data_IF_579411507230
#
_entry.id   IF_579411507230
#
_cell.length_a   1.000
_cell.length_b   1.000
_cell.length_c   1.000
_cell.angle_alpha   90.00
_cell.angle_beta   90.00
_cell.angle_gamma   90.00
#
_symmetry.space_group_name_H-M   'P 1'
#
loop_
_entity.id
_entity.type
_entity.pdbx_description
1 polymer ?
#
# COMPACT_ATOMS: atom_id res chain seq x y z
N UNK A 1 -0.78 -14.91 9.54
CA UNK A 1 -2.18 -14.95 9.87
C UNK A 1 -2.61 -13.67 9.46
N UNK A 2 -3.94 -13.54 8.63
CA UNK A 2 -4.11 -11.85 7.90
C UNK A 2 -5.77 -11.72 8.79
N UNK A 3 -5.56 -10.68 9.59
CA UNK A 3 -7.35 -10.98 10.27
C UNK A 3 -8.17 -9.80 8.92
N UNK A 4 -9.20 -9.63 9.42
CA UNK A 4 -10.03 -8.95 8.52
C UNK A 4 -10.37 -7.61 9.51
N UNK A 5 -10.71 -6.32 8.37
CA UNK A 5 -11.34 -5.12 9.36
C UNK A 5 -12.80 -5.07 9.08
N UNK A 6 -13.27 -4.34 9.97
CA UNK A 6 -14.86 -4.50 9.67
C UNK A 6 -15.44 -3.41 8.47
N UNK A 7 -14.40 -3.15 7.51
CA UNK A 7 -15.01 -2.24 6.29
C UNK A 7 -14.85 -3.30 5.21
N UNK A 8 -14.06 -4.58 5.71
CA UNK A 8 -14.00 -5.21 3.88
C UNK A 8 -15.04 -5.78 3.57
N UNK A 9 -15.14 -5.85 2.18
CA UNK A 9 -16.62 -6.45 1.50
C UNK A 9 -16.98 -7.56 1.68
N UNK A 10 -16.44 -8.39 2.38
CA UNK A 10 -16.53 -9.93 2.81
C UNK A 10 -17.51 -9.38 4.56
N UNK A 11 -17.00 -8.39 5.34
CA UNK A 11 -17.84 -8.43 6.44
C UNK A 11 -18.92 -7.63 6.14
N UNK A 12 -18.97 -6.73 5.10
CA UNK A 12 -20.27 -6.18 4.23
C UNK A 12 -21.25 -7.55 3.53
N UNK A 13 -20.78 -8.23 3.10
CA UNK A 13 -21.79 -9.31 2.30
C UNK A 13 -22.29 -10.00 3.33
N UNK A 14 -21.43 -10.41 4.24
CA UNK A 14 -21.98 -11.46 5.65
C UNK A 14 -23.02 -10.34 6.47
N UNK A 15 -23.25 -9.29 6.76
CA UNK A 15 -24.04 -8.19 7.28
C UNK A 15 -25.15 -8.28 6.38
N UNK A 16 -25.12 -7.75 5.03
CA UNK A 16 -26.11 -8.14 3.97
C UNK A 16 -26.87 -9.18 4.00
N UNK A 17 -26.24 -10.86 3.66
CA UNK A 17 -26.89 -11.83 3.89
C UNK A 17 -27.02 -11.97 4.68
N UNK A 18 -26.67 -11.93 6.15
CA UNK A 18 -27.27 -11.97 7.75
C UNK A 18 -28.70 -11.10 7.79
N UNK A 19 -29.03 -10.25 7.28
CA UNK A 19 -29.93 -10.03 6.89
C UNK A 19 -31.09 -9.85 5.96
N UNK A 20 -30.45 -10.60 4.78
CA UNK A 20 -31.29 -11.15 4.07
C UNK A 20 -31.95 -12.55 4.17
N UNK A 21 -31.26 -13.27 4.86
CA UNK A 21 -31.40 -14.80 5.24
C UNK A 21 -32.35 -14.61 6.64
N UNK A 22 -32.31 -13.39 7.59
CA UNK A 22 -33.22 -13.15 8.76
C UNK A 22 -34.39 -12.78 8.00
N UNK A 23 -34.66 -11.82 6.86
CA UNK A 23 -35.41 -10.87 6.89
C UNK A 23 -36.06 -11.45 5.65
N UNK A 24 -36.43 -12.85 4.60
CA UNK A 24 -37.20 -13.13 3.60
C UNK A 24 -37.16 -14.48 3.60
N UNK A 25 -38.32 -15.23 3.16
CA UNK A 25 -38.67 -16.34 2.93
C UNK A 25 -38.90 -16.66 1.27
N UNK A 26 -38.05 -17.11 0.40
CA UNK A 26 -38.23 -17.88 -0.64
C UNK A 26 -36.82 -18.01 -1.57
N UNK A 27 -36.21 -19.35 -2.07
CA UNK A 27 -34.73 -19.25 -2.73
C UNK A 27 -34.61 -19.35 -3.53
N UNK A 28 -34.03 -19.46 -4.41
CA UNK A 28 -33.55 -19.45 -5.94
C UNK A 28 -32.06 -20.36 -5.66
N UNK A 29 -31.87 -22.05 -6.02
CA UNK A 29 -30.32 -22.75 -6.17
C UNK A 29 -29.73 -21.84 -7.30
N UNK A 30 -28.64 -22.48 -6.92
CA UNK A 30 -27.19 -22.78 -8.44
C UNK A 30 -26.51 -23.71 -7.42
N UNK A 31 -26.24 -24.89 -7.87
CA UNK A 31 -25.69 -25.85 -7.11
C UNK A 31 -24.24 -26.07 -8.32
N UNK A 32 -23.28 -26.23 -7.90
CA UNK A 32 -21.58 -27.12 -8.07
C UNK A 32 -20.84 -27.29 -7.11
N UNK A 33 -20.27 -28.66 -6.89
CA UNK A 33 -19.63 -28.90 -6.21
C UNK A 33 -18.33 -29.60 -6.97
N UNK A 34 -17.05 -29.22 -6.45
CA UNK A 34 -15.70 -30.31 -6.72
C UNK A 34 -14.80 -29.52 -6.14
N UNK A 35 -14.78 -30.76 -5.55
CA UNK A 35 -13.30 -31.27 -4.39
C UNK A 35 -12.09 -31.08 -4.63
N UNK A 36 -11.23 -30.32 -3.61
CA UNK A 36 -9.84 -30.31 -4.09
C UNK A 36 -8.82 -30.62 -2.89
N UNK A 37 -7.86 -31.39 -2.90
CA UNK A 37 -7.02 -31.61 -1.82
C UNK A 37 -6.54 -31.19 -0.89
N UNK A 38 -6.84 -31.15 0.37
CA UNK A 38 -6.33 -29.87 1.99
C UNK A 38 -4.76 -29.90 2.17
N UNK A 39 -4.63 -28.04 1.66
CA UNK A 39 -3.59 -27.48 2.55
C UNK A 39 -3.86 -27.17 4.01
N UNK A 40 -2.48 -27.16 4.44
CA UNK A 40 -2.94 -27.31 6.19
C UNK A 40 -1.62 -25.87 6.21
N UNK A 41 -2.83 -24.88 6.86
CA UNK A 41 -1.90 -23.57 7.19
C UNK A 41 -1.23 -23.69 8.76
N UNK A 42 -0.43 -23.14 8.95
CA UNK A 42 0.23 -22.98 10.61
C UNK A 42 -1.34 -22.11 11.37
N UNK A 43 -1.95 -22.98 12.22
CA UNK A 43 -2.44 -22.28 13.01
C UNK A 43 -1.99 -21.18 14.18
N UNK A 44 -2.39 -19.88 14.33
CA UNK A 44 -1.46 -18.97 15.50
C UNK A 44 -1.94 -19.82 16.96
N UNK A 45 -1.62 -19.75 17.72
CA UNK A 45 -1.82 -19.82 19.23
C UNK A 45 -2.81 -19.04 19.70
N UNK A 46 -3.18 -18.34 19.53
CA UNK A 46 -4.66 -17.45 19.77
C UNK A 46 -5.58 -18.47 19.91
N UNK A 47 -5.81 -18.45 18.24
CA UNK A 47 -7.02 -19.27 17.30
C UNK A 47 -6.36 -21.16 17.95
N UNK A 48 -5.80 -21.36 17.85
CA UNK A 48 -5.33 -22.68 18.56
C UNK A 48 -6.05 -23.14 20.14
N UNK A 49 -6.03 -21.69 20.44
CA UNK A 49 -6.33 -21.55 22.07
C UNK A 49 -7.82 -22.33 22.08
N UNK A 50 -8.89 -21.15 21.07
CA UNK A 50 -9.68 -21.08 21.27
C UNK A 50 -10.91 -22.41 20.23
N UNK A 51 -9.84 -23.01 19.93
CA UNK A 51 -10.63 -24.52 18.83
C UNK A 51 -10.00 -25.65 19.99
N UNK A 52 -9.23 -25.92 21.46
CA UNK A 52 -9.13 -27.14 22.16
C UNK A 52 -9.61 -27.68 22.80
N UNK A 53 -11.06 -27.19 22.52
CA UNK A 53 -12.50 -28.20 22.88
C UNK A 53 -13.05 -28.79 22.32
N UNK A 54 -12.72 -28.83 20.89
CA UNK A 54 -13.15 -29.54 20.18
C UNK A 54 -14.52 -29.26 18.89
N UNK A 55 -15.61 -28.56 19.79
CA UNK A 55 -16.37 -27.78 19.46
C UNK A 55 -17.65 -29.00 19.03
N UNK A 56 -18.79 -28.21 19.24
CA UNK A 56 -20.32 -28.91 19.14
C UNK A 56 -20.70 -28.84 17.75
N UNK A 57 -20.84 -30.13 17.09
CA UNK A 57 -21.69 -29.91 15.81
C UNK A 57 -22.62 -28.99 15.36
N UNK A 58 -23.13 -28.02 14.68
CA UNK A 58 -24.41 -27.48 14.51
C UNK A 58 -25.09 -28.41 14.45
N UNK A 59 -26.43 -27.76 15.28
CA UNK A 59 -27.75 -28.21 15.50
C UNK A 59 -28.51 -28.97 14.11
N UNK A 60 -29.18 -29.56 13.99
CA UNK A 60 -29.69 -30.02 12.73
C UNK A 60 -30.89 -28.82 13.04
N UNK A 61 -31.44 -28.26 13.48
CA UNK A 61 -33.02 -27.64 13.54
C UNK A 61 -32.56 -26.14 12.80
N UNK A 62 -30.70 -25.54 12.99
CA UNK A 62 -30.04 -25.04 13.08
C UNK A 62 -30.30 -24.87 11.23
N UNK A 63 -29.20 -25.92 11.19
CA UNK A 63 -29.26 -26.65 9.88
C UNK A 63 -29.99 -26.37 9.09
N UNK A 64 -31.27 -27.04 9.12
CA UNK A 64 -32.68 -26.96 8.26
C UNK A 64 -32.87 -25.62 7.89
N UNK A 65 -32.76 -24.80 8.61
CA UNK A 65 -33.14 -23.51 8.94
C UNK A 65 -32.23 -22.32 7.79
N UNK A 66 -30.91 -22.20 7.81
CA UNK A 66 -30.03 -22.03 7.24
C UNK A 66 -29.43 -22.40 5.82
N UNK A 67 -29.31 -23.93 5.75
CA UNK A 67 -28.75 -24.12 4.41
C UNK A 67 -29.37 -24.47 3.09
N UNK A 68 -31.02 -23.88 3.61
CA UNK A 68 -31.92 -24.17 2.32
C UNK A 68 -31.44 -22.40 1.38
N UNK A 69 -31.54 -21.90 2.67
CA UNK A 69 -31.41 -19.60 2.35
C UNK A 69 -29.63 -20.12 1.21
N UNK A 70 -28.70 -20.93 2.42
CA UNK A 70 -27.77 -20.29 1.53
C UNK A 70 -27.01 -21.18 0.38
N UNK A 71 -27.75 -22.15 0.17
CA UNK A 71 -27.86 -23.12 -0.77
C UNK A 71 -25.90 -24.01 -0.45
N UNK A 72 -25.56 -24.20 0.90
CA UNK A 72 -24.59 -24.52 1.73
C UNK A 72 -24.56 -25.62 2.22
N UNK A 73 -23.77 -27.07 2.54
CA UNK A 73 -23.80 -28.04 3.51
C UNK A 73 -22.91 -27.78 4.99
N UNK A 74 -24.16 -26.94 5.86
CA UNK A 74 -22.94 -26.45 7.01
C UNK A 74 -23.03 -27.86 8.52
N UNK A 75 -22.84 -29.22 7.53
CA UNK A 75 -23.23 -30.62 8.20
C UNK A 75 -21.47 -30.73 9.17
N UNK A 76 -20.49 -30.35 8.36
CA UNK A 76 -19.04 -30.12 8.89
C UNK A 76 -18.67 -29.36 10.28
N UNK A 77 -19.94 -28.06 10.18
CA UNK A 77 -19.25 -26.66 11.15
C UNK A 77 -19.58 -27.32 12.59
N UNK A 78 -18.66 -26.93 13.19
CA UNK A 78 -18.63 -26.94 14.80
C UNK A 78 -18.41 -25.61 15.11
N UNK A 79 -19.28 -25.19 16.83
CA UNK A 79 -19.32 -24.07 17.01
C UNK A 79 -18.57 -24.63 18.85
N UNK A 80 -17.83 -22.91 18.93
CA UNK A 80 -17.32 -23.25 19.78
C UNK A 80 -17.88 -22.17 21.24
N UNK A 81 -18.04 -21.98 22.38
CA UNK A 81 -18.75 -21.13 22.96
C UNK A 81 -18.35 -21.66 24.66
N UNK A 82 -17.43 -22.24 24.77
CA UNK A 82 -16.78 -22.88 26.18
C UNK A 82 -15.89 -21.61 26.74
N UNK A 83 -15.24 -21.79 27.64
CA UNK A 83 -14.42 -20.56 28.53
C UNK A 83 -13.09 -19.80 27.83
N UNK A 84 -12.59 -20.90 26.96
CA UNK A 84 -11.50 -21.57 26.09
C UNK A 84 -11.77 -20.12 24.68
N UNK A 85 -12.80 -20.67 24.17
CA UNK A 85 -13.52 -19.98 22.93
C UNK A 85 -13.69 -18.80 23.12
N UNK A 86 -14.35 -18.09 24.52
CA UNK A 86 -14.53 -16.81 25.02
C UNK A 86 -13.23 -16.11 25.02
N UNK A 87 -12.42 -16.88 25.82
CA UNK A 87 -11.25 -16.10 26.22
C UNK A 87 -10.16 -15.93 24.62
N UNK A 88 -9.85 -16.67 23.91
CA UNK A 88 -9.33 -16.40 22.12
C UNK A 88 -10.57 -15.28 21.20
N UNK A 89 -11.93 -15.26 21.73
CA UNK A 89 -12.64 -14.07 20.81
C UNK A 89 -12.16 -12.83 21.36
N UNK A 90 -12.45 -12.90 23.09
CA UNK A 90 -11.83 -11.82 23.51
C UNK A 90 -10.36 -11.50 23.16
N UNK A 91 -9.11 -11.96 23.01
CA UNK A 91 -8.24 -12.21 22.49
C UNK A 91 -8.36 -11.11 21.16
N UNK A 92 -9.29 -11.46 20.24
CA UNK A 92 -8.88 -10.97 18.88
C UNK A 92 -10.06 -9.68 19.15
N UNK A 93 -10.84 -9.59 20.02
CA UNK A 93 -11.70 -8.18 20.27
C UNK A 93 -13.28 -8.48 19.64
N UNK A 94 -13.21 -9.85 18.93
CA UNK A 94 -14.40 -10.17 18.67
C UNK A 94 -15.57 -10.50 19.23
N UNK A 95 -17.20 -10.24 19.10
CA UNK A 95 -18.29 -10.75 19.35
C UNK A 95 -18.25 -12.25 19.06
N UNK A 96 -17.70 -12.75 17.91
CA UNK A 96 -17.67 -14.15 17.30
C UNK A 96 -16.71 -13.93 15.98
N UNK A 97 -15.98 -14.95 15.59
CA UNK A 97 -15.06 -15.17 14.44
C UNK A 97 -15.40 -16.48 13.68
N UNK A 98 -14.97 -16.97 12.98
CA UNK A 98 -15.03 -18.27 11.76
C UNK A 98 -13.23 -18.24 11.43
N UNK A 99 -13.19 -19.66 11.26
CA UNK A 99 -11.92 -20.08 11.57
C UNK A 99 -12.16 -21.52 10.08
N UNK A 100 -12.08 -21.80 9.28
CA UNK A 100 -12.69 -23.06 8.64
C UNK A 100 -14.04 -23.03 8.65
N UNK A 101 -14.47 -24.83 9.17
CA UNK A 101 -15.62 -25.13 9.92
C UNK A 101 -16.00 -25.06 10.76
N UNK A 102 -15.02 -24.11 12.08
CA UNK A 102 -15.04 -23.63 13.03
C UNK A 102 -16.07 -22.22 12.82
N UNK A 103 -16.69 -21.96 14.24
CA UNK A 103 -17.34 -20.78 14.16
C UNK A 103 -17.17 -20.65 16.20
N UNK A 104 -16.34 -19.63 16.93
CA UNK A 104 -15.72 -19.30 17.71
C UNK A 104 -16.77 -18.08 18.61
N UNK A 105 -17.41 -18.45 19.38
CA UNK A 105 -18.07 -17.20 19.75
C UNK A 105 -17.94 -16.58 21.40
N UNK A 106 -17.50 -15.31 21.36
CA UNK A 106 -17.36 -14.52 22.97
C UNK A 106 -18.33 -15.22 24.18
N UNK A 107 -18.01 -14.76 24.68
CA UNK A 107 -18.76 -14.86 26.52
C UNK A 107 -20.15 -14.39 26.02
N UNK A 108 -21.06 -15.33 26.45
CA UNK A 108 -22.35 -15.33 26.12
C UNK A 108 -23.13 -14.66 25.09
N UNK A 109 -22.58 -14.90 23.84
CA UNK A 109 -22.58 -14.39 22.32
C UNK A 109 -23.38 -15.68 21.77
N UNK A 110 -23.45 -16.60 21.96
CA UNK A 110 -24.00 -17.96 21.45
C UNK A 110 -25.08 -18.39 22.57
N UNK A 111 -26.40 -17.69 22.04
CA UNK A 111 -27.61 -18.54 22.88
C UNK A 111 -28.71 -19.04 22.25
N UNK A 112 -28.74 -20.36 21.79
CA UNK A 112 -29.89 -20.68 21.33
C UNK A 112 -31.07 -19.75 21.07
N UNK A 113 -31.67 -20.12 20.04
CA UNK A 113 -32.92 -19.03 19.70
C UNK A 113 -33.24 -17.89 20.27
N UNK A 114 -32.02 -16.79 20.60
CA UNK A 114 -31.96 -16.12 20.58
C UNK A 114 -31.78 -14.87 19.07
N UNK A 115 -32.57 -14.27 18.76
CA UNK A 115 -32.75 -13.20 17.46
C UNK A 115 -31.58 -12.64 17.08
N UNK A 116 -30.59 -12.03 17.93
CA UNK A 116 -29.38 -11.72 17.95
C UNK A 116 -28.46 -12.73 17.35
N UNK A 117 -28.29 -13.44 18.36
CA UNK A 117 -27.37 -14.65 18.07
C UNK A 117 -27.64 -15.83 16.73
N UNK A 118 -28.66 -15.79 16.25
CA UNK A 118 -28.86 -16.21 14.68
C UNK A 118 -28.35 -15.18 14.03
N UNK A 119 -28.87 -13.75 13.96
CA UNK A 119 -27.93 -12.73 13.18
C UNK A 119 -26.67 -13.15 12.69
N UNK A 120 -25.87 -13.44 14.35
CA UNK A 120 -24.56 -13.43 14.20
C UNK A 120 -24.29 -14.23 14.03
N UNK A 121 -25.11 -15.68 14.16
CA UNK A 121 -24.73 -16.82 13.76
C UNK A 121 -24.86 -17.19 11.79
N UNK A 122 -25.64 -16.09 11.11
CA UNK A 122 -25.55 -16.54 9.97
C UNK A 122 -24.41 -15.16 9.69
N UNK A 123 -23.82 -14.13 9.61
CA UNK A 123 -22.80 -13.71 9.72
C UNK A 123 -21.62 -14.58 8.91
N UNK A 124 -21.68 -15.10 10.61
CA UNK A 124 -20.27 -16.23 10.40
C UNK A 124 -20.48 -17.67 9.17
N UNK A 125 -22.13 -17.98 9.33
CA UNK A 125 -22.07 -18.75 8.67
C UNK A 125 -21.81 -18.17 7.24
N UNK A 126 -21.87 -17.10 6.48
CA UNK A 126 -21.35 -16.57 5.71
C UNK A 126 -20.09 -16.89 5.30
N UNK A 127 -19.59 -16.51 6.73
CA UNK A 127 -17.89 -16.80 6.48
C UNK A 127 -17.41 -18.14 6.31
N UNK A 128 -18.33 -19.11 6.91
CA UNK A 128 -17.91 -20.47 6.42
C UNK A 128 -18.29 -20.93 4.89
N UNK A 129 -19.64 -20.11 4.19
CA UNK A 129 -19.59 -20.76 3.13
C UNK A 129 -18.86 -19.91 2.28
N UNK A 130 -18.02 -18.65 2.21
CA UNK A 130 -17.13 -18.13 1.66
C UNK A 130 -15.97 -19.09 2.03
N UNK A 131 -15.72 -19.34 2.50
CA UNK A 131 -13.93 -20.52 2.93
C UNK A 131 -13.86 -20.99 2.32
N UNK A 132 -15.31 -22.32 2.33
CA UNK A 132 -15.53 -23.29 1.64
C UNK A 132 -15.30 -22.98 -0.03
N UNK A 133 -15.96 -21.92 -0.23
CA UNK A 133 -16.11 -21.71 -1.79
C UNK A 133 -14.84 -21.53 -2.22
N UNK A 134 -13.73 -20.37 -1.57
CA UNK A 134 -12.72 -19.99 -1.70
C UNK A 134 -11.66 -21.03 -1.39
N UNK A 135 -11.81 -22.06 -1.07
CA UNK A 135 -11.06 -23.13 -0.46
C UNK A 135 -9.61 -22.29 0.78
N UNK A 136 -10.00 -21.63 1.73
CA UNK A 136 -9.14 -20.76 2.33
C UNK A 136 -9.06 -21.14 3.88
N UNK A 137 -8.22 -22.46 3.96
CA UNK A 137 -7.95 -22.59 5.08
C UNK A 137 -6.85 -21.86 5.58
N UNK A 138 -7.32 -21.15 6.93
CA UNK A 138 -6.38 -20.21 7.75
C UNK A 138 -6.21 -18.65 7.56
N UNK A 139 -7.61 -18.30 7.18
CA UNK A 139 -7.65 -16.94 7.53
C UNK A 139 -8.56 -16.64 8.97
N UNK A 140 -8.64 -15.58 9.49
CA UNK A 140 -9.80 -15.42 10.66
C UNK A 140 -10.80 -14.37 10.47
N UNK A 141 -12.00 -14.25 10.11
CA UNK A 141 -13.00 -13.70 10.11
C UNK A 141 -13.53 -12.99 11.36
N UNK A 142 -13.81 -11.56 11.43
CA UNK A 142 -14.11 -11.29 13.26
C UNK A 142 -15.34 -10.31 12.81
N UNK A 143 -16.15 -10.73 13.68
CA UNK A 143 -17.30 -9.27 13.72
C UNK A 143 -16.55 -9.08 15.17
N UNK A 144 -16.93 -7.25 15.24
CA UNK A 144 -16.44 -6.84 16.43
C UNK A 144 -17.35 -6.83 17.82
N UNK A 145 -17.13 -6.60 19.27
CA UNK A 145 -18.17 -6.83 20.55
C UNK A 145 -18.66 -5.57 20.82
N UNK A 146 -18.43 -4.69 19.90
CA UNK A 146 -18.83 -3.04 20.35
C UNK A 146 -19.95 -2.85 19.13
N UNK A 147 -21.29 -2.55 19.66
CA UNK A 147 -22.52 -1.84 18.45
C UNK A 147 -21.10 -0.59 17.70
N UNK A 148 -21.67 -0.77 16.11
CA UNK A 148 -20.68 0.42 15.69
C UNK A 148 -20.25 1.55 16.58
N UNK A 149 -19.18 1.70 17.05
CA UNK A 149 -19.00 2.85 17.44
C UNK A 149 -19.09 3.89 16.53
N UNK A 150 -20.34 4.95 16.63
CA UNK A 150 -20.95 6.32 15.81
C UNK A 150 -19.54 6.59 14.95
N UNK A 151 -20.43 6.37 13.89
CA UNK A 151 -19.13 5.99 12.91
C UNK A 151 -18.64 7.42 12.70
N UNK A 152 -17.19 6.97 12.87
CA UNK A 152 -15.91 7.76 13.08
C UNK A 152 -15.39 8.12 11.73
N UNK A 153 -15.98 8.05 10.74
CA UNK A 153 -15.78 8.69 9.35
C UNK A 153 -17.07 8.57 8.66
N UNK A 154 -18.15 9.02 8.63
CA UNK A 154 -19.10 9.42 7.67
C UNK A 154 -18.42 11.28 7.81
N UNK A 155 -18.34 11.35 6.04
CA UNK A 155 -18.06 12.59 6.19
C UNK A 155 -18.77 13.59 6.51
N UNK A 156 -18.72 14.86 6.29
CA UNK A 156 -19.65 15.71 6.65
C UNK A 156 -20.44 15.95 5.05
N UNK A 157 -21.76 15.98 4.97
CA UNK A 157 -22.12 16.36 3.36
C UNK A 157 -21.58 17.15 2.99
N UNK A 158 -21.24 17.36 1.29
CA UNK A 158 -20.36 17.88 1.06
C UNK A 158 -21.38 19.14 0.35
N UNK A 159 -21.21 20.03 -0.07
CA UNK A 159 -21.74 20.65 -0.34
C UNK A 159 -22.07 20.90 -2.04
N UNK A 160 -23.26 21.19 -2.62
CA UNK A 160 -23.01 21.19 -4.02
C UNK A 160 -22.12 21.50 -4.39
N UNK A 161 -21.38 22.49 -4.93
CA UNK A 161 -20.29 23.25 -5.21
C UNK A 161 -19.01 22.24 -5.37
N UNK A 162 -18.77 21.42 -3.64
CA UNK A 162 -17.62 20.03 -3.51
C UNK A 162 -17.68 19.19 -4.41
N UNK A 163 -18.79 18.84 -4.61
CA UNK A 163 -19.60 17.94 -5.01
C UNK A 163 -19.49 17.58 -6.66
N UNK A 164 -20.13 19.26 -7.25
CA UNK A 164 -19.78 19.20 -8.70
C UNK A 164 -17.94 19.48 -8.70
N UNK A 165 -17.08 19.95 -7.90
CA UNK A 165 -16.15 20.37 -8.31
C UNK A 165 -14.76 18.74 -8.12
N UNK A 166 -15.83 17.81 -7.21
CA UNK A 166 -14.89 16.51 -7.41
C UNK A 166 -15.81 15.81 -8.65
N UNK A 167 -17.06 15.61 -8.93
CA UNK A 167 -17.51 15.46 -10.39
C UNK A 167 -16.10 15.53 -11.42
N UNK A 168 -15.75 16.53 -11.58
CA UNK A 168 -14.95 17.40 -12.50
C UNK A 168 -13.83 16.54 -13.17
N UNK A 169 -13.37 16.83 -11.27
CA UNK A 169 -11.85 16.12 -10.96
C UNK A 169 -11.71 14.89 -11.02
N UNK A 170 -12.42 14.28 -10.65
CA UNK A 170 -12.39 12.34 -10.49
C UNK A 170 -12.97 12.06 -12.34
N UNK A 171 -13.78 12.61 -12.79
CA UNK A 171 -14.52 12.44 -14.53
C UNK A 171 -13.25 12.84 -15.18
N UNK A 172 -12.29 13.73 -14.98
CA UNK A 172 -11.33 14.02 -15.81
C UNK A 172 -10.03 12.50 -16.59
N UNK A 173 -9.96 11.60 -15.34
CA UNK A 173 -8.96 10.61 -15.14
C UNK A 173 -9.69 8.92 -14.82
N UNK A 174 -11.08 9.52 -14.65
CA UNK A 174 -11.86 8.03 -14.14
C UNK A 174 -12.86 7.97 -15.42
N UNK A 175 -12.23 7.66 -16.36
CA UNK A 175 -13.48 7.24 -18.17
C UNK A 175 -14.10 6.44 -18.47
N UNK A 176 -13.17 4.93 -18.31
CA UNK A 176 -13.61 3.71 -18.44
C UNK A 176 -15.11 3.06 -17.49
N UNK A 177 -15.82 3.20 -18.30
CA UNK A 177 -17.11 2.55 -17.34
C UNK A 177 -17.06 1.31 -16.36
N UNK A 178 -16.21 0.38 -16.62
CA UNK A 178 -15.72 -0.74 -16.04
C UNK A 178 -14.83 -0.39 -15.03
N UNK A 179 -14.10 0.96 -14.83
CA UNK A 179 -13.15 1.76 -13.66
C UNK A 179 -13.84 1.84 -12.76
N UNK A 180 -15.24 2.65 -13.16
CA UNK A 180 -15.91 3.53 -12.48
C UNK A 180 -17.01 2.13 -11.80
N UNK A 181 -17.13 0.96 -12.11
CA UNK A 181 -18.09 -0.15 -11.75
C UNK A 181 -17.60 -0.49 -10.36
N UNK A 182 -15.73 -0.79 -10.87
CA UNK A 182 -15.59 -1.32 -9.50
C UNK A 182 -15.44 -0.23 -8.64
N UNK A 183 -14.46 0.92 -8.83
CA UNK A 183 -14.39 2.15 -7.73
C UNK A 183 -15.85 2.20 -6.97
N UNK A 184 -17.09 2.05 -7.61
CA UNK A 184 -18.61 2.13 -7.15
C UNK A 184 -18.27 1.19 -5.83
N UNK A 185 -18.36 -0.12 -6.51
CA UNK A 185 -18.35 -1.50 -5.46
C UNK A 185 -17.48 -0.89 -4.10
N UNK A 186 -16.28 -0.62 -4.59
CA UNK A 186 -15.22 -0.55 -3.48
C UNK A 186 -15.60 0.10 -2.61
N UNK A 187 -16.21 1.86 -2.47
CA UNK A 187 -16.57 2.85 -1.53
C UNK A 187 -18.32 2.13 -1.84
N UNK A 188 -18.83 0.84 -1.74
CA UNK A 188 -19.74 0.61 -1.34
C UNK A 188 -21.29 1.19 -1.46
N UNK A 189 -21.10 1.55 -3.34
CA UNK A 189 -21.84 2.03 -3.64
C UNK A 189 -22.69 0.47 -4.44
N UNK A 190 -23.60 0.38 -5.46
CA UNK A 190 -24.20 -0.14 -6.44
C UNK A 190 -22.68 0.11 -8.16
N UNK A 191 -22.09 -0.76 -8.37
CA UNK A 191 -21.66 -0.72 -9.61
C UNK A 191 -22.40 -0.05 -10.59
N UNK A 192 -23.46 -0.43 -10.91
CA UNK A 192 -24.56 0.25 -11.83
C UNK A 192 -25.32 1.63 -11.03
N UNK A 193 -25.26 2.81 -11.33
CA UNK A 193 -24.81 2.60 -12.94
C UNK A 193 -23.34 3.06 -12.91
N UNK A 194 -22.66 3.29 -14.23
CA UNK A 194 -20.94 3.18 -14.04
C UNK A 194 -21.16 4.87 -14.23
N UNK A 195 -21.18 5.23 -13.28
CA UNK A 195 -21.05 7.24 -13.84
C UNK A 195 -20.39 7.62 -12.25
N UNK A 196 -19.73 8.74 -12.50
CA UNK A 196 -19.04 9.83 -11.56
C UNK A 196 -20.18 10.43 -11.34
N UNK A 197 -21.16 10.26 -10.40
CA UNK A 197 -22.65 11.30 -9.79
C UNK A 197 -22.33 11.80 -8.76
N UNK A 198 -23.29 12.71 -8.02
CA UNK A 198 -22.89 12.86 -6.58
C UNK A 198 -23.13 12.24 -5.40
N UNK A 199 -23.96 10.99 -5.59
CA UNK A 199 -23.18 9.77 -4.38
C UNK A 199 -22.17 9.32 -4.63
N UNK A 200 -21.18 8.92 -5.65
CA UNK A 200 -20.30 8.05 -5.78
C UNK A 200 -19.35 9.52 -5.38
N UNK A 201 -19.29 10.37 -5.34
CA UNK A 201 -18.36 11.36 -4.70
C UNK A 201 -18.35 11.53 -3.19
N UNK A 202 -19.50 11.63 -2.87
CA UNK A 202 -19.70 11.19 -1.48
C UNK A 202 -19.53 10.10 -0.82
N UNK A 203 -19.66 8.91 -1.89
CA UNK A 203 -19.20 7.39 -0.59
C UNK A 203 -17.74 7.55 -1.16
N UNK A 204 -17.45 8.13 -1.59
CA UNK A 204 -15.63 8.97 -1.86
C UNK A 204 -14.91 9.63 -0.69
N UNK A 205 -15.84 10.48 -0.30
CA UNK A 205 -15.57 11.30 0.65
C UNK A 205 -16.12 10.73 1.97
N UNK A 206 -17.02 9.82 2.26
CA UNK A 206 -16.93 8.62 3.11
C UNK A 206 -15.87 7.79 3.49
N UNK A 207 -15.87 6.93 2.52
CA UNK A 207 -14.16 6.27 2.01
C UNK A 207 -12.61 7.07 2.95
N UNK A 208 -13.01 8.05 2.50
CA UNK A 208 -11.80 8.53 2.84
C UNK A 208 -11.68 9.52 3.72
N UNK A 209 -12.97 9.69 5.03
CA UNK A 209 -13.10 10.01 6.19
C UNK A 209 -12.78 8.52 6.86
N UNK A 210 -12.81 7.59 6.55
CA UNK A 210 -12.91 6.09 7.31
C UNK A 210 -11.26 6.08 7.43
N UNK A 211 -10.48 6.38 6.24
CA UNK A 211 -9.20 6.14 6.25
C UNK A 211 -8.05 7.55 6.70
N UNK A 212 -9.08 8.16 7.13
CA UNK A 212 -8.17 9.02 7.54
C UNK A 212 -7.34 10.91 6.63
N UNK A 213 -8.42 10.02 5.46
CA UNK A 213 -8.01 10.89 4.32
C UNK A 213 -8.65 12.70 4.33
N UNK A 214 -8.12 13.77 3.64
CA UNK A 214 -8.80 14.54 3.25
C UNK A 214 -10.21 13.94 2.44
N UNK A 215 -11.25 13.89 3.12
CA UNK A 215 -12.61 14.04 3.20
C UNK A 215 -12.96 14.89 1.82
N UNK A 216 -12.75 15.09 0.53
CA UNK A 216 -12.87 15.64 -0.38
C UNK A 216 -13.48 15.54 -1.64
N UNK A 217 -14.16 14.29 -1.60
CA UNK A 217 -14.89 13.34 -2.45
C UNK A 217 -13.73 13.14 -3.97
N UNK A 218 -12.61 13.82 -3.64
CA UNK A 218 -11.60 13.89 -4.96
C UNK A 218 -10.71 12.44 -4.82
N UNK A 219 -10.55 11.89 -5.88
CA UNK A 219 -9.92 11.04 -6.18
C UNK A 219 -8.16 11.17 -6.74
N UNK A 220 -8.06 11.50 -5.46
CA UNK A 220 -6.36 12.00 -5.81
C UNK A 220 -5.18 11.14 -5.26
N UNK A 221 -3.81 11.43 -5.30
CA UNK A 221 -2.42 10.59 -4.84
C UNK A 221 -3.24 9.26 -3.95
N UNK A 222 -3.23 10.00 -2.88
CA UNK A 222 -3.42 9.60 -1.47
C UNK A 222 -4.63 8.42 -1.08
N UNK A 223 -5.64 9.04 -1.94
CA UNK A 223 -7.10 8.18 -2.30
C UNK A 223 -6.95 6.76 -3.18
N UNK A 224 -6.06 7.17 -4.43
CA UNK A 224 -5.93 6.09 -5.33
C UNK A 224 -4.93 4.75 -4.91
N UNK A 225 -4.03 5.61 -3.66
CA UNK A 225 -2.85 4.57 -3.20
C UNK A 225 -3.79 3.62 -2.18
N UNK A 226 -5.13 4.33 -1.00
CA UNK A 226 -5.37 3.56 -0.24
C UNK A 226 -6.53 2.56 -1.03
N UNK A 227 -7.79 3.30 -1.93
CA UNK A 227 -8.17 2.05 -2.69
C UNK A 227 -7.51 1.03 -3.86
N UNK A 228 -5.95 1.15 -4.24
CA UNK A 228 -5.26 0.36 -4.82
C UNK A 228 -4.96 -1.26 -3.63
N UNK A 229 -5.07 -0.41 -2.51
CA UNK A 229 -4.82 -1.89 -1.37
C UNK A 229 -5.96 -2.08 -1.10
N UNK A 230 -7.06 -1.59 -1.08
CA UNK A 230 -8.22 -2.21 -1.01
C UNK A 230 -8.90 -3.43 -2.02
N UNK A 231 -8.48 -2.82 -3.65
CA UNK A 231 -9.03 -3.74 -4.90
C UNK A 231 -7.40 -4.47 -4.48
N UNK A 232 -6.50 -4.99 -4.44
CA UNK A 232 -5.79 -6.12 -3.84
C UNK A 232 -6.06 -6.95 -2.86
N UNK A 233 -6.55 -6.36 -1.43
CA UNK A 233 -6.57 -7.07 -0.32
C UNK A 233 -8.34 -7.72 -1.22
N UNK A 234 -9.26 -7.72 -1.40
CA UNK A 234 -10.77 -8.06 -2.00
C UNK A 234 -10.28 -8.67 -3.17
N UNK A 235 -9.12 -8.59 -4.24
CA UNK A 235 -8.64 -9.75 -5.30
C UNK A 235 -8.18 -11.23 -4.55
N UNK A 236 -7.52 -10.66 -3.55
CA UNK A 236 -6.62 -12.17 -2.31
C UNK A 236 -7.78 -13.07 -1.46
N UNK A 237 -8.87 -11.67 -1.45
CA UNK A 237 -10.39 -12.77 -0.44
C UNK A 237 -10.82 -13.76 -1.58
N UNK A 238 -11.63 -13.25 -2.56
CA UNK A 238 -12.14 -13.90 -3.98
C UNK A 238 -10.94 -15.02 -4.93
N UNK A 239 -10.23 -15.14 -4.42
CA UNK A 239 -9.23 -16.10 -5.29
C UNK A 239 -9.27 -15.90 -6.83
N UNK A 240 -8.37 -16.94 -7.94
CA UNK A 240 -8.12 -16.70 -8.93
C UNK A 240 -9.16 -17.47 -9.99
N UNK A 241 -10.40 -17.91 -9.53
CA UNK A 241 -11.55 -18.79 -9.77
C UNK A 241 -13.18 -17.85 -10.06
N UNK A 242 -12.93 -16.77 -8.72
CA UNK A 242 -14.03 -15.71 -8.82
C UNK A 242 -14.10 -14.68 -9.04
N UNK A 243 -12.93 -14.72 -10.24
CA UNK A 243 -12.75 -13.19 -11.12
C UNK A 243 -13.93 -12.54 -11.46
N UNK A 244 -14.75 -13.68 -12.03
CA UNK A 244 -16.33 -12.79 -12.96
C UNK A 244 -16.14 -11.47 -12.78
N UNK A 245 -16.23 -10.51 -12.13
CA UNK A 245 -16.53 -9.29 -11.99
C UNK A 245 -15.24 -8.17 -11.33
N UNK A 246 -14.21 -8.50 -11.56
CA UNK A 246 -12.90 -8.07 -10.90
C UNK A 246 -12.17 -8.01 -11.90
N UNK A 247 -12.10 -8.00 -13.06
CA UNK A 247 -10.98 -8.10 -14.33
C UNK A 247 -10.99 -7.01 -15.01
N UNK A 248 -11.41 -5.62 -14.40
CA UNK A 248 -11.24 -4.92 -14.37
C UNK A 248 -9.80 -4.19 -13.77
N UNK A 249 -9.96 -3.92 -12.76
CA UNK A 249 -9.03 -3.59 -11.96
C UNK A 249 -7.26 -4.06 -11.66
N UNK A 250 -7.29 -5.10 -12.29
CA UNK A 250 -6.20 -6.14 -12.57
C UNK A 250 -5.73 -6.52 -13.73
N UNK A 251 -6.39 -5.77 -14.79
CA UNK A 251 -6.17 -5.92 -16.22
C UNK A 251 -4.69 -6.22 -16.35
N UNK A 252 -4.36 -4.95 -16.12
CA UNK A 252 -2.80 -4.88 -16.03
C UNK A 252 -1.94 -5.82 -15.90
N UNK A 253 -2.27 -6.39 -14.58
CA UNK A 253 -1.29 -6.66 -13.53
C UNK A 253 -1.63 -8.84 -13.80
N UNK A 254 -2.51 -8.88 -15.01
CA UNK A 254 -3.07 -10.16 -15.50
C UNK A 254 -2.24 -10.12 -16.69
N UNK A 255 -1.80 -8.98 -17.41
CA UNK A 255 -1.47 -8.86 -18.62
C UNK A 255 -0.10 -9.12 -18.31
N UNK A 256 0.64 -8.40 -16.75
CA UNK A 256 2.02 -8.97 -16.54
C UNK A 256 2.40 -10.26 -16.66
N UNK A 257 1.45 -10.90 -15.59
CA UNK A 257 1.41 -12.09 -15.59
C UNK A 257 1.53 -13.42 -16.56
N UNK A 258 0.45 -12.73 -17.71
CA UNK A 258 0.66 -13.61 -18.95
C UNK A 258 2.42 -13.32 -19.75
N UNK A 259 2.62 -12.22 -19.68
CA UNK A 259 4.27 -11.87 -20.34
C UNK A 259 5.24 -12.91 -19.14
N UNK A 260 4.60 -12.83 -17.72
CA UNK A 260 5.41 -13.73 -17.37
C UNK A 260 5.48 -15.20 -17.45
N UNK A 261 4.26 -16.23 -17.46
CA UNK A 261 4.01 -17.22 -17.90
C UNK A 261 4.68 -17.38 -19.18
N UNK A 262 4.58 -16.52 -20.34
CA UNK A 262 5.36 -16.59 -21.70
C UNK A 262 6.88 -16.44 -21.59
N UNK A 263 7.86 -16.54 -20.47
CA UNK A 263 9.05 -16.43 -20.36
C UNK A 263 9.63 -15.06 -20.88
N UNK A 264 8.28 -14.37 -21.18
CA UNK A 264 8.60 -12.87 -21.77
C UNK A 264 9.63 -12.06 -21.46
N UNK A 265 10.65 -11.35 -21.32
CA UNK A 265 11.95 -10.78 -20.86
C UNK A 265 12.35 -9.43 -21.12
N UNK A 266 11.36 -9.09 -22.64
CA UNK A 266 11.54 -8.09 -23.05
C UNK A 266 10.79 -6.17 -22.57
N UNK A 267 11.69 -5.50 -22.40
CA UNK A 267 11.23 -4.06 -22.12
C UNK A 267 9.69 -3.74 -22.95
N UNK A 268 10.06 -3.64 -24.29
CA UNK A 268 9.29 -3.33 -25.20
C UNK A 268 7.66 -3.68 -24.91
N UNK A 269 7.56 -5.32 -24.83
CA UNK A 269 6.29 -5.91 -24.44
C UNK A 269 5.40 -4.99 -23.14
N UNK A 270 6.27 -5.41 -22.36
CA UNK A 270 5.99 -4.89 -21.18
C UNK A 270 5.76 -3.45 -20.32
N UNK A 271 6.45 -1.96 -21.31
CA UNK A 271 6.21 -0.82 -21.88
C UNK A 271 4.63 -0.47 -22.52
N UNK A 272 4.70 -1.20 -23.45
CA UNK A 272 3.21 -1.47 -24.09
C UNK A 272 2.17 -1.76 -23.07
N UNK A 273 2.07 -2.86 -22.34
CA UNK A 273 0.80 -3.23 -21.60
C UNK A 273 0.94 -2.42 -20.40
N UNK A 274 1.98 -1.45 -20.23
CA UNK A 274 1.96 -0.10 -19.21
C UNK A 274 1.56 0.87 -19.60
N UNK A 275 1.63 1.45 -20.74
CA UNK A 275 1.55 2.28 -21.21
C UNK A 275 0.20 2.67 -21.58
N UNK A 276 -0.78 1.17 -21.85
CA UNK A 276 -2.35 1.34 -22.26
C UNK A 276 -3.29 0.97 -21.36
N UNK A 277 -2.17 1.13 -19.61
CA UNK A 277 -3.45 0.69 -18.65
C UNK A 277 -3.65 2.11 -17.83
N UNK A 278 -4.72 2.46 -17.26
CA UNK A 278 -5.35 3.06 -16.59
C UNK A 278 -4.60 3.58 -15.42
N UNK A 279 -4.61 4.36 -14.74
CA UNK A 279 -3.71 5.18 -13.68
C UNK A 279 -4.10 4.23 -12.58
N UNK A 280 -5.18 3.87 -12.28
CA UNK A 280 -5.68 3.14 -10.51
C UNK A 280 -4.93 1.64 -11.37
N UNK A 281 -5.40 1.27 -12.54
CA UNK A 281 -4.47 0.18 -12.73
C UNK A 281 -3.10 -0.57 -12.34
N UNK A 282 -2.41 0.87 -12.48
CA UNK A 282 -0.85 1.35 -12.58
C UNK A 282 -0.63 1.48 -11.03
N UNK A 283 -1.13 2.18 -10.11
CA UNK A 283 -1.21 2.22 -8.91
C UNK A 283 -1.18 1.10 -8.24
N UNK A 284 -2.22 0.02 -9.07
CA UNK A 284 -1.93 -1.37 -7.78
C UNK A 284 -1.31 -2.49 -8.03
N UNK A 285 -0.63 -2.05 -9.45
CA UNK A 285 0.54 -2.76 -9.27
C UNK A 285 1.88 -2.49 -8.59
N UNK A 286 2.02 -0.72 -8.56
CA UNK A 286 2.64 -0.54 -7.61
C UNK A 286 2.64 -0.45 -6.11
N UNK A 287 1.05 -0.88 -5.85
CA UNK A 287 0.92 -0.83 -4.43
C UNK A 287 1.46 -2.74 -3.52
N UNK A 288 1.81 -3.79 -4.67
CA UNK A 288 1.75 -5.06 -4.61
C UNK A 288 3.45 -5.49 -4.83
N UNK A 289 4.12 -4.87 -3.25
CA UNK A 289 5.93 -5.24 -3.23
C UNK A 289 6.09 -7.03 -3.80
N UNK A 290 5.75 -8.14 -3.31
CA UNK A 290 6.14 -9.34 -4.08
C UNK A 290 5.61 -9.09 -5.73
N UNK A 291 4.93 -8.56 -6.08
CA UNK A 291 4.47 -8.21 -7.76
C UNK A 291 5.60 -7.83 -8.17
N UNK A 292 6.35 -6.91 -7.76
CA UNK A 292 7.33 -5.97 -7.90
C UNK A 292 8.51 -6.52 -8.20
N UNK A 293 8.87 -7.76 -7.08
CA UNK A 293 9.86 -8.59 -7.12
C UNK A 293 9.65 -9.46 -8.00
N UNK A 294 8.75 -10.29 -8.67
CA UNK A 294 8.42 -11.00 -9.49
C UNK A 294 8.94 -10.28 -10.68
N UNK A 295 8.46 -9.16 -10.73
CA UNK A 295 9.04 -8.47 -11.94
C UNK A 295 10.38 -8.10 -12.19
N UNK A 296 11.01 -8.01 -10.69
CA UNK A 296 12.21 -7.87 -11.27
C UNK A 296 13.33 -9.44 -11.31
N UNK A 297 12.95 -10.42 -10.62
CA UNK A 297 13.45 -11.73 -11.19
C UNK A 297 13.11 -12.03 -12.65
N UNK A 298 12.38 -11.51 -13.21
CA UNK A 298 11.89 -11.85 -14.76
C UNK A 298 12.73 -10.62 -15.84
N UNK A 299 12.38 -9.67 -15.23
CA UNK A 299 13.17 -8.83 -16.43
C UNK A 299 14.86 -8.71 -16.55
N UNK A 300 14.82 -8.55 -17.97
CA UNK A 300 16.66 -8.92 -18.11
C UNK A 300 17.47 -7.88 -17.29
N UNK A 301 17.14 -6.95 -16.72
CA UNK A 301 17.97 -6.05 -16.42
C UNK A 301 17.39 -5.77 -14.87
N UNK A 302 18.53 -4.43 -13.88
CA UNK A 302 17.82 -3.58 -13.10
C UNK A 302 17.16 -2.93 -14.09
N UNK A 303 17.84 -1.98 -14.89
CA UNK A 303 16.98 -1.12 -15.58
C UNK A 303 15.93 -1.22 -16.46
N UNK A 304 15.46 -1.95 -17.07
CA UNK A 304 14.59 -2.09 -17.67
C UNK A 304 13.14 -2.37 -16.38
N UNK A 305 13.91 -2.64 -15.44
CA UNK A 305 12.60 -2.75 -14.28
C UNK A 305 12.35 -1.70 -13.58
N UNK A 306 13.59 -0.34 -13.69
CA UNK A 306 13.38 0.96 -13.44
C UNK A 306 12.31 1.87 -14.39
N UNK A 307 12.74 0.96 -15.48
CA UNK A 307 12.19 2.08 -16.59
C UNK A 307 10.27 1.50 -16.30
N UNK A 308 10.48 -0.16 -16.34
CA UNK A 308 8.80 -0.03 -15.62
C UNK A 308 8.08 0.51 -14.52
N UNK A 309 9.26 0.81 -13.48
CA UNK A 309 8.28 1.03 -12.02
C UNK A 309 8.25 2.46 -12.35
N UNK A 310 8.70 3.06 -13.69
CA UNK A 310 8.60 4.71 -13.44
C UNK A 310 7.61 4.96 -14.20
N UNK A 311 7.47 4.20 -15.71
CA UNK A 311 5.79 4.26 -16.44
C UNK A 311 4.88 3.69 -15.74
N UNK A 312 4.80 2.83 -14.51
CA UNK A 312 3.68 2.46 -13.54
C UNK A 312 3.68 3.79 -13.06
N UNK A 313 4.42 4.81 -13.17
CA UNK A 313 4.29 5.78 -11.83
C UNK A 313 4.79 6.49 -10.89
N UNK A 314 5.90 6.04 -10.34
CA UNK A 314 7.14 5.63 -9.15
C UNK A 314 7.87 7.09 -9.97
N UNK A 315 8.26 8.00 -8.91
CA UNK A 315 9.27 9.34 -9.43
C UNK A 315 10.02 9.16 -7.89
N UNK A 316 11.58 9.79 -8.36
CA UNK A 316 12.47 10.12 -7.38
C UNK A 316 11.69 11.58 -6.38
N UNK A 317 12.12 11.24 -5.17
CA UNK A 317 12.05 12.66 -4.13
C UNK A 317 12.22 13.89 -4.75
N UNK A 318 11.80 14.51 -4.54
CA UNK A 318 12.02 16.53 -4.82
C UNK A 318 13.04 16.64 -3.01
N UNK A 319 14.31 17.41 -3.70
CA UNK A 319 14.89 18.25 -2.45
C UNK A 319 13.99 18.57 -1.36
N UNK A 320 12.74 19.22 -1.62
CA UNK A 320 11.65 19.71 -0.25
C UNK A 320 10.87 18.35 0.23
N UNK A 321 11.01 16.63 -0.31
CA UNK A 321 10.64 15.53 -0.03
C UNK A 321 11.82 15.57 1.01
N UNK A 322 13.03 15.24 0.07
CA UNK A 322 13.60 15.04 1.03
C UNK A 322 14.41 15.51 2.22
N UNK A 323 14.44 16.81 2.39
CA UNK A 323 14.44 17.67 3.53
C UNK A 323 13.22 17.54 4.80
N UNK A 324 11.70 16.70 3.88
CA UNK A 324 10.62 16.55 5.09
C UNK A 324 10.77 14.83 5.62
N UNK A 325 11.74 14.37 5.08
CA UNK A 325 11.79 12.59 5.49
C UNK A 325 12.56 12.41 6.62
N UNK A 326 12.02 12.01 7.54
CA UNK A 326 12.65 11.94 9.20
C UNK A 326 13.73 11.05 9.21
N UNK A 327 14.43 9.94 8.29
CA UNK A 327 15.61 9.29 7.78
C UNK A 327 16.70 10.16 7.28
N UNK A 328 16.04 10.73 6.71
CA UNK A 328 16.82 11.98 6.06
C UNK A 328 17.25 13.49 7.21
N UNK A 329 16.26 13.79 7.65
CA UNK A 329 16.14 14.62 8.84
C UNK A 329 17.09 14.16 9.89
N UNK A 330 17.25 13.22 10.46
CA UNK A 330 17.92 12.41 11.54
C UNK A 330 19.32 12.43 11.06
N UNK A 331 19.66 11.89 9.84
CA UNK A 331 20.44 11.59 9.67
C UNK A 331 21.33 12.95 9.38
N UNK A 332 21.03 14.16 8.68
CA UNK A 332 21.55 15.61 8.38
C UNK A 332 21.90 15.98 9.71
N UNK A 333 21.05 15.97 11.18
CA UNK A 333 21.40 16.36 12.38
C UNK A 333 22.58 15.78 12.70
N UNK A 334 23.10 14.38 12.92
CA UNK A 334 23.46 13.26 13.09
C UNK A 334 25.44 13.58 12.14
N UNK A 335 24.96 14.09 11.11
CA UNK A 335 26.37 14.44 10.38
C UNK A 335 26.85 15.76 11.14
N UNK A 336 26.07 16.36 11.06
CA UNK A 336 26.42 17.77 12.01
C UNK A 336 27.17 17.94 13.12
N UNK A 337 26.70 16.78 13.95
CA UNK A 337 26.96 16.86 15.34
C UNK A 337 28.63 16.50 14.90
N UNK A 338 28.95 15.29 14.00
CA UNK A 338 29.96 14.59 13.93
C UNK A 338 30.97 15.59 13.38
N UNK A 339 30.39 16.55 12.67
CA UNK A 339 31.22 17.52 11.77
C UNK A 339 32.06 18.50 12.56
N UNK A 340 31.32 18.79 13.74
CA UNK A 340 31.79 19.44 14.88
C UNK A 340 32.75 19.21 15.48
N UNK A 341 33.85 20.18 16.08
CA UNK A 341 35.37 20.06 17.01
C UNK A 341 34.47 20.41 18.26
N UNK A 342 33.97 21.44 18.51
CA UNK A 342 33.05 21.71 19.82
C UNK A 342 32.08 20.82 20.76
N UNK A 343 32.05 19.24 19.93
CA UNK A 343 30.93 18.51 19.89
C UNK A 343 31.57 17.12 20.06
N UNK A 344 32.88 17.04 19.61
CA UNK A 344 34.12 15.79 19.48
C UNK A 344 34.77 16.09 20.85
N UNK A 345 35.34 15.42 21.27
CA UNK A 345 36.59 15.42 22.70
C UNK A 345 37.94 16.77 22.18
N UNK A 346 38.07 17.27 23.00
CA UNK A 346 39.10 18.03 23.01
C UNK A 346 40.53 17.33 22.22
N UNK A 347 40.54 17.88 20.76
CA UNK A 347 41.69 17.26 19.95
C UNK A 347 41.29 16.97 18.45
N UNK A 348 40.15 17.19 17.93
CA UNK A 348 39.76 16.83 16.98
C UNK A 348 39.49 18.12 15.74
N UNK A 349 40.17 17.83 14.48
CA UNK A 349 39.88 18.73 13.46
C UNK A 349 38.50 19.10 13.16
N UNK A 350 37.98 20.25 12.44
CA UNK A 350 37.06 20.41 11.99
C UNK A 350 36.78 19.97 10.32
N UNK A 351 36.09 18.99 9.97
CA UNK A 351 36.07 18.08 8.76
C UNK A 351 34.66 18.16 8.26
N UNK A 352 34.65 17.66 6.93
CA UNK A 352 32.74 17.63 6.69
C UNK A 352 32.61 16.18 6.76
N UNK A 353 31.50 16.00 6.98
CA UNK A 353 30.46 14.63 6.85
C UNK A 353 29.75 14.87 5.93
N UNK A 354 28.86 13.55 5.15
CA UNK A 354 27.94 13.29 4.62
C UNK A 354 27.87 11.95 4.08
N UNK A 355 27.38 11.67 2.59
CA UNK A 355 27.34 10.46 2.19
C UNK A 355 25.97 10.50 0.77
N UNK A 356 25.19 9.78 0.98
CA UNK A 356 24.58 9.72 -0.48
C UNK A 356 22.71 9.17 0.25
N UNK A 357 21.62 9.58 -0.30
CA UNK A 357 20.12 9.11 -0.32
C UNK A 357 20.03 8.20 -0.88
N UNK A 358 19.60 6.89 -0.63
CA UNK A 358 19.08 6.21 -1.76
C UNK A 358 17.75 6.25 -1.29
N UNK A 359 16.96 5.33 -2.61
CA UNK A 359 15.25 5.03 -3.00
C UNK A 359 15.31 3.84 -2.87
N UNK A 360 14.81 2.95 -2.54
CA UNK A 360 14.48 1.26 -2.89
C UNK A 360 13.71 1.69 -4.44
N UNK A 361 13.70 0.79 -5.16
CA UNK A 361 12.57 0.99 -6.16
C UNK A 361 11.46 0.15 -6.51
N UNK A 362 11.16 -1.17 -5.75
CA UNK A 362 10.35 -1.75 -5.22
C UNK A 362 9.98 -1.32 -3.87
N UNK A 363 10.34 -0.58 -2.62
CA UNK A 363 9.41 -1.03 -1.43
C UNK A 363 9.30 0.53 -1.26
N UNK A 364 9.75 1.40 -2.06
CA UNK A 364 9.71 2.98 -2.22
C UNK A 364 10.24 3.52 -0.37
N UNK A 365 11.13 2.82 -0.35
CA UNK A 365 11.40 3.05 1.07
C UNK A 365 12.98 4.09 0.86
N UNK A 366 13.01 5.11 1.66
CA UNK A 366 14.35 6.14 1.60
C UNK A 366 15.07 5.59 3.02
N UNK A 367 16.50 5.50 2.54
CA UNK A 367 17.95 4.83 3.37
C UNK A 367 18.91 5.98 3.21
N UNK A 368 19.99 6.14 4.03
CA UNK A 368 20.88 6.67 3.88
C UNK A 368 22.45 5.94 4.00
N UNK A 369 23.38 6.46 3.38
CA UNK A 369 24.82 5.99 3.69
C UNK A 369 25.73 7.05 3.62
N UNK A 370 26.16 6.81 5.06
CA UNK A 370 27.87 7.83 5.02
C UNK A 370 28.70 7.26 3.96
N UNK A 371 29.73 8.77 3.61
CA UNK A 371 30.65 8.17 2.74
C UNK A 371 31.63 7.82 4.00
N UNK A 372 32.23 7.65 3.60
CA UNK A 372 34.05 7.57 5.12
C UNK A 372 34.07 8.65 5.34
N UNK A 373 34.39 8.87 6.63
CA UNK A 373 35.14 10.24 7.40
C UNK A 373 36.11 10.95 6.31
N UNK A 374 36.11 11.93 5.79
CA UNK A 374 37.08 12.31 5.10
C UNK A 374 38.34 12.72 6.29
N UNK A 375 39.92 12.36 5.94
CA UNK A 375 41.06 13.18 7.10
C UNK A 375 40.81 14.69 6.75
N UNK A 376 40.39 14.95 6.26
CA UNK A 376 40.44 16.46 5.80
C UNK A 376 39.12 17.40 5.99
N UNK A 377 39.23 18.57 5.00
CA UNK A 377 37.93 19.64 4.95
C UNK A 377 36.98 19.27 4.18
N UNK A 378 37.13 18.02 2.75
CA UNK A 378 36.35 17.82 1.82
C UNK A 378 35.93 16.83 1.92
N UNK A 379 34.65 16.42 1.76
CA UNK A 379 34.19 14.91 1.79
C UNK A 379 34.36 14.58 0.01
N UNK A 380 34.34 12.99 -0.29
CA UNK A 380 34.60 12.44 -1.50
C UNK A 380 33.27 11.88 -1.92
N UNK A 381 32.69 12.11 -2.51
CA UNK A 381 30.88 11.64 -3.11
C UNK A 381 30.50 11.06 -4.15
N UNK A 382 31.82 10.74 -5.37
CA UNK A 382 32.28 10.30 -6.13
C UNK A 382 31.72 9.01 -6.91
N UNK A 383 31.80 8.34 -5.41
CA UNK A 383 31.46 6.67 -6.17
C UNK A 383 30.69 6.06 -5.22
N UNK A 384 29.10 6.40 -5.15
CA UNK A 384 28.51 6.04 -4.17
C UNK A 384 28.20 4.10 -3.97
N UNK A 385 28.06 3.53 -3.09
CA UNK A 385 28.31 1.99 -2.72
C UNK A 385 27.07 1.90 -3.38
N UNK A 386 27.05 0.62 -4.43
CA UNK A 386 26.19 0.14 -5.11
C UNK A 386 25.08 -0.85 -3.93
N UNK A 387 23.37 -0.60 -3.84
CA UNK A 387 22.66 -0.99 -2.90
C UNK A 387 21.54 -1.91 -4.21
N UNK A 388 21.53 -3.00 -3.69
CA UNK A 388 20.44 -3.60 -4.11
C UNK A 388 19.06 -3.32 -4.35
N UNK A 389 18.59 -3.14 -5.43
CA UNK A 389 17.16 -2.58 -5.89
C UNK A 389 16.87 -1.20 -5.36
N UNK A 390 17.97 -0.61 -5.52
CA UNK A 390 18.00 0.90 -4.64
C UNK A 390 18.83 1.52 -6.23
N UNK A 391 18.27 3.30 -6.04
CA UNK A 391 19.32 4.41 -6.64
C UNK A 391 19.60 5.33 -5.94
N UNK A 392 20.32 6.28 -5.95
CA UNK A 392 20.81 6.94 -5.70
C UNK A 392 20.08 8.42 -5.97
N UNK A 393 18.97 8.60 -4.90
CA UNK A 393 18.08 9.78 -5.02
C UNK A 393 18.59 11.63 -4.38
N UNK A 394 19.71 11.43 -3.83
CA UNK A 394 20.63 12.73 -3.68
C UNK A 394 21.71 12.51 -2.50
N UNK A 395 22.59 13.81 -2.59
CA UNK A 395 23.74 13.53 -1.97
C UNK A 395 23.57 14.57 -0.85
N UNK A 396 24.48 14.48 0.63
CA UNK A 396 24.38 15.37 1.18
C UNK A 396 25.50 15.50 1.98
N UNK A 397 25.75 16.56 2.73
CA UNK A 397 27.38 16.78 3.06
C UNK A 397 27.36 17.79 4.08
N UNK A 398 28.21 18.19 5.47
CA UNK A 398 28.19 19.30 6.41
C UNK A 398 29.00 20.79 5.96
N UNK A 399 28.59 21.54 5.92
CA UNK A 399 29.85 23.07 6.55
C UNK A 399 30.15 23.42 7.51
N UNK A 400 30.77 22.78 7.95
CA UNK A 400 30.71 23.14 9.59
C UNK A 400 31.82 24.52 9.81
N UNK A 401 32.58 25.16 8.70
CA UNK A 401 33.16 26.10 8.77
C UNK A 401 32.00 27.77 8.86
N UNK A 402 32.38 28.73 10.43
CA UNK A 402 31.79 29.96 10.22
C UNK A 402 32.60 30.67 10.24
N UNK A 403 33.64 30.80 9.75
CA UNK A 403 34.61 31.99 9.36
C UNK A 403 33.74 33.12 9.00
N UNK A 404 33.93 34.50 9.57
CA UNK A 404 33.29 35.46 8.90
C UNK A 404 33.17 36.45 7.49
N UNK A 405 33.62 34.95 7.03
CA UNK A 405 33.87 35.33 5.45
C UNK A 405 32.82 34.81 4.78
N UNK A 406 32.70 33.80 5.65
CA UNK A 406 32.01 32.08 4.67
C UNK A 406 30.06 32.64 5.13
N UNK A 407 29.23 32.14 4.14
CA UNK A 407 27.67 32.05 3.96
C UNK A 407 27.59 30.47 4.56
N UNK A 408 26.55 30.84 5.26
CA UNK A 408 26.08 29.50 5.02
C UNK A 408 24.97 29.29 4.39
N UNK A 409 25.33 28.04 3.77
CA UNK A 409 24.67 26.81 2.64
C UNK A 409 25.73 26.65 1.18
N UNK A 410 25.41 26.24 -0.28
CA UNK A 410 26.22 25.71 -1.05
C UNK A 410 27.03 26.42 -1.59
N UNK A 411 28.15 26.33 -2.01
CA UNK A 411 28.99 27.11 -2.90
C UNK A 411 28.75 26.85 -4.41
N UNK A 412 29.50 27.68 -4.89
CA UNK A 412 29.71 27.61 -6.82
C UNK A 412 30.45 25.89 -6.68
N UNK A 413 31.21 25.64 -6.50
CA UNK A 413 31.30 24.12 -6.24
C UNK A 413 30.62 23.29 -6.32
N UNK A 414 29.65 23.29 -5.34
CA UNK A 414 28.33 22.37 -4.81
C UNK A 414 27.19 22.43 -5.83
N UNK A 415 26.99 23.42 -6.59
CA UNK A 415 26.22 23.33 -7.59
C UNK A 415 26.52 22.92 -8.64
N UNK A 416 27.69 23.10 -9.47
CA UNK A 416 28.33 22.68 -10.27
C UNK A 416 28.77 20.73 -10.12
N UNK A 417 28.87 20.34 -9.05
CA UNK A 417 28.88 19.24 -8.61
C UNK A 417 27.53 18.40 -8.60
N UNK A 418 26.37 18.61 -8.21
CA UNK A 418 25.15 18.49 -7.91
C UNK A 418 24.37 18.54 -9.77
N UNK A 419 24.77 19.86 -10.14
CA UNK A 419 24.63 19.32 -11.48
C UNK A 419 24.97 18.16 -12.54
N UNK A 420 26.23 17.96 -12.28
CA UNK A 420 26.94 16.86 -12.73
C UNK A 420 26.53 15.63 -12.54
N UNK A 421 26.12 15.05 -10.82
CA UNK A 421 25.73 14.10 -10.61
C UNK A 421 24.22 13.59 -10.69
N UNK A 422 23.55 15.40 -11.11
CA UNK A 422 21.73 15.05 -12.16
C UNK A 422 20.93 14.08 -10.76
N UNK A 423 21.54 14.42 -9.07
CA UNK A 423 20.46 14.21 -8.02
C UNK A 423 20.86 15.29 -7.37
N UNK A 424 19.55 15.67 -6.51
CA UNK A 424 19.56 16.91 -5.39
C UNK A 424 20.73 16.90 -4.68
N UNK A 425 21.07 18.04 -4.22
CA UNK A 425 22.22 18.17 -2.42
C UNK A 425 21.65 18.63 -2.02
N UNK A 426 22.35 18.22 -0.88
CA UNK A 426 21.84 18.77 0.46
C UNK A 426 22.85 19.30 1.24
N UNK A 427 23.05 20.41 1.54
CA UNK A 427 24.04 21.65 2.28
C UNK A 427 23.64 21.76 3.58
N UNK A 428 23.77 20.96 5.08
CA UNK A 428 24.31 21.12 6.35
C UNK A 428 25.17 22.34 6.98
N UNK A 429 24.23 23.36 7.36
CA UNK A 429 25.25 23.99 7.78
C UNK A 429 24.29 25.19 9.23
N UNK A 430 24.88 26.14 9.91
CA UNK A 430 24.38 26.94 10.38
C UNK A 430 24.57 28.31 10.36
N UNK A 431 23.02 29.37 10.45
CA UNK A 431 23.36 30.16 10.15
C UNK A 431 24.22 31.77 11.00
N UNK A 432 24.47 30.97 12.11
CA UNK A 432 24.74 31.79 13.14
C UNK A 432 26.22 31.21 13.60
N UNK A 433 27.06 31.64 13.93
CA UNK A 433 28.82 31.52 14.35
C UNK A 433 28.93 30.81 15.59
N UNK A 434 28.14 30.13 16.66
CA UNK A 434 27.89 29.24 17.64
C UNK A 434 27.74 28.03 17.59
N UNK A 435 27.93 27.12 18.01
CA UNK A 435 27.79 25.85 18.37
C UNK A 435 26.00 25.61 18.76
N UNK A 436 25.24 26.75 19.64
CA UNK A 436 24.07 26.57 19.79
C UNK A 436 23.09 27.08 18.80
N UNK A 437 23.66 27.45 17.51
CA UNK A 437 22.54 27.83 16.54
C UNK A 437 21.59 26.68 15.83
N UNK A 438 20.72 27.48 15.70
CA UNK A 438 19.66 25.89 14.85
C UNK A 438 20.62 25.70 13.68
N UNK A 439 20.28 24.54 13.49
CA UNK A 439 20.76 23.85 12.07
C UNK A 439 20.05 23.75 10.77
N UNK A 440 20.42 24.80 9.80
CA UNK A 440 19.65 24.81 8.47
C UNK A 440 20.25 23.90 7.50
N UNK A 441 19.26 23.48 6.80
CA UNK A 441 19.15 22.62 5.58
C UNK A 441 19.12 23.59 4.47
N UNK A 442 19.95 23.38 3.52
CA UNK A 442 20.12 24.13 2.07
C UNK A 442 20.73 23.03 1.14
N UNK A 443 19.11 23.43 0.04
CA UNK A 443 19.45 22.31 -1.13
C UNK A 443 20.15 22.97 -2.69
N UNK A 444 20.80 22.34 -3.13
CA UNK A 444 21.18 22.73 -4.17
C UNK A 444 21.16 21.51 -5.56
N UNK A 445 21.49 21.80 -6.91
CA UNK A 445 20.96 21.27 -7.96
C UNK A 445 19.78 21.13 -8.34
N UNK A 446 19.59 19.83 -8.90
CA UNK A 446 18.46 19.78 -9.69
C UNK A 446 17.27 19.41 -8.42
N UNK A 447 16.22 19.95 -9.10
CA UNK A 447 14.94 19.64 -7.94
C UNK A 447 14.68 18.14 -7.35
N UNK A 448 14.83 16.72 -8.75
CA UNK A 448 15.03 15.83 -8.23
C UNK A 448 15.25 14.63 -9.16
N UNK A 449 16.09 14.03 -9.00
CA UNK A 449 16.29 12.95 -10.20
C UNK A 449 15.27 12.64 -11.12
N UNK A 450 15.80 13.13 -12.29
CA UNK A 450 15.28 12.89 -13.70
C UNK A 450 14.38 11.72 -13.62
N UNK A 451 15.07 10.32 -13.89
CA UNK A 451 14.70 9.16 -14.38
C UNK A 451 14.98 8.42 -12.99
N UNK A 452 14.39 7.04 -12.90
CA UNK A 452 14.34 5.99 -12.28
C UNK A 452 15.75 5.35 -13.26
N UNK A 453 15.49 5.16 -14.16
CA UNK A 453 16.32 4.39 -14.95
C UNK A 453 17.81 4.93 -15.08
N UNK A 454 18.85 3.97 -14.92
CA UNK A 454 20.16 4.59 -15.48
C UNK A 454 21.11 4.04 -14.79
N UNK A 455 22.06 4.25 -14.20
CA UNK A 455 22.94 3.33 -13.09
C UNK A 455 22.63 3.86 -11.93
N UNK A 456 22.44 2.55 -10.85
CA UNK A 456 22.03 2.57 -9.40
C UNK A 456 22.85 3.75 -8.48
N UNK A 457 24.18 4.21 -9.51
CA UNK A 457 24.65 5.31 -8.75
C UNK A 457 24.19 6.47 -8.82
N UNK A 458 25.02 7.49 -8.75
CA UNK A 458 24.97 8.88 -9.20
C UNK A 458 24.40 8.75 -10.96
N UNK A 459 23.61 8.88 -11.23
CA UNK A 459 23.60 8.85 -12.91
C UNK A 459 23.77 10.61 -13.85
N UNK A 460 25.49 10.12 -14.47
CA UNK A 460 25.74 10.81 -14.89
C UNK A 460 25.12 12.16 -15.94
N UNK A 461 25.42 13.18 -15.75
CA UNK A 461 24.44 14.53 -16.54
C UNK A 461 24.37 13.70 -17.56
N UNK A 462 22.53 14.22 -18.78
CA UNK A 462 22.76 14.03 -19.97
C UNK A 462 24.01 14.83 -20.54
N UNK A 463 24.87 13.97 -21.45
CA UNK A 463 25.31 14.77 -21.87
C UNK A 463 24.60 15.29 -23.13
N UNK A 464 24.63 16.77 -23.11
CA UNK A 464 24.07 17.09 -23.85
C UNK A 464 23.92 16.97 -25.48
N UNK A 465 22.68 16.90 -26.16
CA UNK A 465 22.37 16.26 -27.52
C UNK A 465 24.07 16.85 -28.28
N UNK A 466 24.72 16.16 -28.10
CA UNK A 466 25.89 16.32 -29.22
C UNK A 466 24.97 16.14 -30.74
N UNK A 467 25.18 17.07 -31.05
CA UNK A 467 24.43 17.88 -32.48
C UNK A 467 24.97 16.73 -33.63
N UNK A 468 23.85 15.54 -34.50
CA UNK A 468 25.11 15.18 -35.45
C UNK A 468 25.31 15.99 -36.52
N UNK A 469 26.69 16.45 -37.08
CA UNK A 469 26.89 17.06 -38.35
C UNK A 469 25.78 17.18 -39.17
N UNK A 470 24.35 16.75 -39.24
CA UNK A 470 23.25 16.79 -39.80
C UNK A 470 22.27 17.25 -38.83
N UNK A 471 22.23 17.89 -37.90
CA UNK A 471 21.62 18.95 -37.24
C UNK A 471 19.94 17.93 -36.15
N UNK A 472 19.90 16.12 -36.73
CA UNK A 472 19.01 15.78 -35.96
C UNK A 472 19.14 15.63 -34.65
N UNK A 473 18.47 15.27 -34.02
CA UNK A 473 17.95 15.18 -32.20
C UNK A 473 17.95 14.02 -31.97
N UNK A 474 18.41 13.16 -31.02
CA UNK A 474 18.24 12.05 -30.87
C UNK A 474 17.23 12.11 -29.21
N UNK A 475 16.04 11.72 -29.45
CA UNK A 475 15.18 11.27 -28.62
C UNK A 475 15.39 9.84 -27.69
N UNK A 476 15.71 10.14 -26.48
CA UNK A 476 16.09 9.15 -25.79
C UNK A 476 15.72 9.58 -24.64
#
# INVERSE_FOLDING_TARGET
>A
MAVSAPTDSLEREADRVADEVMGSGRGQRRTDSAGGKAFRPEIGPTVAHGLAGGGEVLPRSTREHFEPRFGHDFSTVRVHADAEAASSAAALQASAFTFGSHIVFGAGRYRPGNADTQRLLAHELTHVAQQDRLGLTGVVHRDFAVAPRTPAGVAAALTPTQIASAITFNGATITQAAEIQLLRDIVGLDPAPAVVDGAFVQAVADFQAQHGLTADGKIGPSTRRRLSLEILAEARSLGSTGLGGLHVGLELRSQIETLIGAGNRTYADWRTRIRAATVLQRDVVLAEPAFLIRMRNHLSTFNDLARCIELLGRRAPTHGELIADPIVIAELRAVWAASSPTLNPPGGTQHEEGGWVYMNIITNEITVRRAPAGQGAIIDLTGPPVVADSIVVGTYHTHPNLGPAWTAGPSGPDGVADAADAVPGIVVGSTGLTAADPVTFFASGPNRRAHLAGSQGLPSAPVAPQAKADGTYDER
#
